data_IF_481952794868
#
_entry.id   IF_481952794868
#
_cell.length_a   1.000
_cell.length_b   1.000
_cell.length_c   1.000
_cell.angle_alpha   90.00
_cell.angle_beta   90.00
_cell.angle_gamma   90.00
#
_symmetry.space_group_name_H-M   'P 1'
#
loop_
_entity.id
_entity.type
_entity.pdbx_description
1 polymer ?
#
# COMPACT_ATOMS: atom_id res chain seq x y z
N UNK A 1 -19.25 14.92 38.78
CA UNK A 1 -20.41 14.60 37.94
C UNK A 1 -20.65 14.48 36.82
N UNK A 2 -21.60 13.24 36.49
CA UNK A 2 -21.47 12.86 34.83
C UNK A 2 -22.74 13.89 34.63
N UNK A 3 -22.25 15.02 33.28
CA UNK A 3 -23.15 15.41 32.70
C UNK A 3 -24.67 15.00 32.24
N UNK A 4 -25.70 15.34 33.06
CA UNK A 4 -27.54 15.10 31.89
C UNK A 4 -26.90 15.01 30.53
N UNK A 5 -28.00 14.22 29.63
CA UNK A 5 -28.59 13.18 30.34
C UNK A 5 -27.34 12.06 30.35
N UNK A 6 -28.23 10.94 31.02
CA UNK A 6 -27.23 9.56 31.22
C UNK A 6 -27.19 8.73 30.21
N UNK A 7 -27.55 8.72 29.27
CA UNK A 7 -27.13 8.45 27.87
C UNK A 7 -26.21 8.48 27.25
N UNK A 8 -25.58 10.49 27.81
CA UNK A 8 -24.26 10.84 27.15
C UNK A 8 -23.15 9.87 27.11
N UNK A 9 -23.63 9.35 28.59
CA UNK A 9 -21.84 8.09 28.70
C UNK A 9 -22.53 7.19 27.19
N UNK A 10 -22.88 6.64 27.09
CA UNK A 10 -23.47 5.43 26.53
C UNK A 10 -22.86 5.84 24.91
N UNK A 11 -22.79 7.29 24.51
CA UNK A 11 -22.96 8.16 23.18
C UNK A 11 -21.29 8.51 23.34
N UNK A 12 -20.69 8.61 24.13
CA UNK A 12 -18.94 8.40 23.75
C UNK A 12 -18.80 7.27 23.73
N UNK A 13 -19.21 6.41 24.60
CA UNK A 13 -18.68 5.29 24.67
C UNK A 13 -18.46 4.45 22.60
N UNK A 14 -19.70 4.64 22.07
CA UNK A 14 -19.51 4.36 20.96
C UNK A 14 -19.18 4.98 19.67
N UNK A 15 -18.90 6.27 20.27
CA UNK A 15 -17.96 7.13 19.51
C UNK A 15 -16.31 6.73 19.94
N UNK A 16 -15.70 6.06 20.82
CA UNK A 16 -14.80 6.17 21.22
C UNK A 16 -14.42 4.63 20.33
N UNK A 17 -15.28 4.07 20.67
CA UNK A 17 -15.27 2.84 19.68
C UNK A 17 -14.89 3.12 18.63
N UNK A 18 -16.26 3.66 18.07
CA UNK A 18 -16.31 4.05 15.94
C UNK A 18 -14.60 4.54 16.11
N UNK A 19 -14.00 4.90 16.47
CA UNK A 19 -12.70 6.23 16.61
C UNK A 19 -11.58 4.93 16.66
N UNK A 20 -11.66 4.23 17.12
CA UNK A 20 -10.34 2.54 17.57
C UNK A 20 -10.76 2.10 16.16
N UNK A 21 -12.07 1.73 15.79
CA UNK A 21 -12.66 0.75 14.34
C UNK A 21 -11.41 1.64 13.57
N UNK A 22 -12.02 2.63 13.25
CA UNK A 22 -11.55 3.61 11.63
C UNK A 22 -9.71 3.40 12.28
N UNK A 23 -9.23 3.67 13.20
CA UNK A 23 -7.66 3.70 13.58
C UNK A 23 -7.19 2.60 13.25
N UNK A 24 -7.55 1.40 13.89
CA UNK A 24 -7.22 0.12 13.95
C UNK A 24 -7.28 -0.48 12.13
N UNK A 25 -8.30 -0.34 11.52
CA UNK A 25 -8.24 -0.45 10.13
C UNK A 25 -7.49 0.50 9.10
N UNK A 26 -6.69 1.12 9.76
CA UNK A 26 -5.75 2.17 8.87
C UNK A 26 -4.21 1.42 8.63
N UNK A 27 -4.36 0.14 10.19
CA UNK A 27 -3.43 -0.72 9.79
C UNK A 27 -3.10 -1.60 8.54
N UNK A 28 -4.39 -1.87 8.19
CA UNK A 28 -4.90 -2.86 6.81
C UNK A 28 -4.86 -2.72 5.90
N UNK A 29 -4.16 -0.91 5.40
CA UNK A 29 -4.24 -0.51 4.27
C UNK A 29 -3.41 -1.20 3.60
N UNK A 30 -3.98 -1.65 2.21
CA UNK A 30 -5.10 -1.23 1.41
C UNK A 30 -6.74 -1.76 1.48
N UNK A 31 -6.39 -3.06 2.56
CA UNK A 31 -7.87 -3.48 2.42
C UNK A 31 -8.91 -2.77 3.71
N UNK A 32 -8.06 -2.09 4.71
CA UNK A 32 -8.98 -1.54 5.37
C UNK A 32 -10.01 -0.39 5.08
N UNK A 33 -8.45 0.16 4.39
CA UNK A 33 -8.99 1.65 3.54
C UNK A 33 -8.17 1.93 2.42
N UNK A 34 -8.40 2.19 1.46
CA UNK A 34 -7.50 2.61 0.21
C UNK A 34 -6.39 3.31 0.38
N UNK A 35 -6.77 4.11 1.20
CA UNK A 35 -5.68 4.98 1.31
C UNK A 35 -5.40 5.33 3.18
N UNK A 36 -3.80 5.58 3.30
CA UNK A 36 -4.31 6.00 4.97
C UNK A 36 -4.15 7.70 4.97
N UNK A 37 -5.69 7.68 5.89
CA UNK A 37 -6.26 8.74 6.61
C UNK A 37 -5.49 8.65 7.78
N UNK A 38 -5.52 10.19 7.56
CA UNK A 38 -5.25 10.65 9.33
C UNK A 38 -6.61 11.04 10.34
N UNK A 39 -6.58 9.75 10.84
CA UNK A 39 -7.58 10.34 11.95
C UNK A 39 -7.01 10.23 13.51
N UNK A 40 -7.49 11.11 13.90
CA UNK A 40 -6.59 11.79 15.10
C UNK A 40 -7.59 12.12 16.29
N UNK A 41 -6.36 12.56 17.91
CA UNK A 41 -7.65 12.51 18.52
C UNK A 41 -8.03 14.03 18.77
N UNK A 42 -7.90 15.20 17.68
CA UNK A 42 -8.29 16.16 17.11
C UNK A 42 -10.09 15.92 16.71
N UNK A 43 -9.99 15.33 15.81
CA UNK A 43 -11.15 14.64 15.35
C UNK A 43 -12.18 13.88 16.65
N UNK A 44 -11.76 13.17 17.56
CA UNK A 44 -12.28 12.07 18.86
C UNK A 44 -13.10 14.03 19.54
N UNK A 45 -12.14 14.93 19.90
CA UNK A 45 -12.79 16.00 20.65
C UNK A 45 -13.98 16.57 19.87
N UNK A 46 -13.04 17.28 18.10
CA UNK A 46 -14.62 18.04 17.57
C UNK A 46 -15.67 16.63 17.45
N UNK A 47 -15.86 15.40 17.45
CA UNK A 47 -16.77 14.66 17.31
C UNK A 47 -18.00 14.48 18.68
N UNK A 48 -16.60 14.73 20.16
CA UNK A 48 -17.58 14.82 21.18
C UNK A 48 -18.18 15.75 21.55
N UNK A 49 -17.58 17.39 21.14
CA UNK A 49 -18.42 18.25 21.24
C UNK A 49 -19.53 18.79 19.93
N UNK A 50 -19.73 18.14 19.36
CA UNK A 50 -20.76 18.09 18.10
C UNK A 50 -21.99 16.82 18.89
N UNK A 51 -21.58 15.92 19.22
CA UNK A 51 -22.54 15.12 20.23
C UNK A 51 -22.89 15.93 21.50
N UNK A 52 -22.08 16.59 22.19
CA UNK A 52 -22.86 17.30 23.38
C UNK A 52 -23.59 18.62 22.74
N UNK A 53 -23.40 19.69 21.78
CA UNK A 53 -24.39 20.12 21.07
C UNK A 53 -25.67 19.96 20.63
N UNK A 54 -25.75 18.85 20.35
CA UNK A 54 -26.62 18.01 19.77
C UNK A 54 -27.55 17.04 21.18
N UNK A 55 -27.17 16.72 22.01
CA UNK A 55 -27.53 16.14 23.14
C UNK A 55 -28.25 17.38 23.60
N UNK A 56 -27.20 18.57 24.52
CA UNK A 56 -27.78 19.61 25.17
C UNK A 56 -29.47 20.07 24.61
N UNK A 57 -29.05 20.22 23.20
CA UNK A 57 -30.37 20.94 22.14
C UNK A 57 -31.51 19.76 22.41
N UNK A 58 -31.45 18.57 22.43
CA UNK A 58 -32.10 17.65 22.38
C UNK A 58 -33.12 17.75 23.87
N UNK A 59 -32.21 17.35 24.81
CA UNK A 59 -32.25 16.32 26.07
C UNK A 59 -32.90 18.32 26.84
N UNK A 60 -32.96 19.53 26.80
CA UNK A 60 -33.45 20.73 27.46
C UNK A 60 -32.93 20.44 28.90
N UNK A 61 -31.90 20.15 29.20
CA UNK A 61 -31.45 19.71 31.11
C UNK A 61 -32.44 18.50 31.37
N UNK A 62 -33.09 17.77 31.03
CA UNK A 62 -33.57 16.37 30.94
C UNK A 62 -32.48 15.56 31.82
N UNK A 63 -32.55 14.75 32.55
CA UNK A 63 -31.94 13.48 33.56
C UNK A 63 -31.44 12.31 32.39
N UNK A 64 -32.91 12.00 31.68
CA UNK A 64 -32.91 11.19 30.31
C UNK A 64 -33.66 11.77 29.21
N UNK A 65 -32.83 10.99 27.96
CA UNK A 65 -33.28 11.45 26.85
C UNK A 65 -33.78 10.04 26.27
N UNK A 66 -35.21 9.27 25.88
CA UNK A 66 -35.36 8.23 24.89
C UNK A 66 -34.57 8.72 23.31
N UNK A 67 -33.90 7.52 23.37
CA UNK A 67 -33.45 7.00 22.34
C UNK A 67 -33.65 7.42 20.50
N UNK A 68 -35.29 7.68 20.88
CA UNK A 68 -35.75 7.83 19.75
C UNK A 68 -35.70 9.17 19.08
N UNK A 69 -35.71 10.19 20.56
CA UNK A 69 -35.19 11.20 20.35
C UNK A 69 -34.05 12.04 20.04
N UNK A 70 -32.96 10.97 20.38
CA UNK A 70 -31.71 11.40 19.75
C UNK A 70 -31.79 11.68 18.14
N UNK A 71 -30.87 12.76 17.56
CA UNK A 71 -31.07 13.25 16.17
C UNK A 71 -30.25 12.45 15.56
N UNK A 72 -30.19 11.16 15.22
CA UNK A 72 -29.09 10.12 14.75
C UNK A 72 -28.77 10.37 13.06
N UNK A 73 -29.63 10.89 12.47
CA UNK A 73 -29.43 11.59 10.98
C UNK A 73 -28.47 12.20 10.95
N UNK A 74 -28.58 13.69 11.98
CA UNK A 74 -27.59 14.94 12.07
C UNK A 74 -26.69 14.33 12.54
N UNK A 75 -26.11 13.43 13.64
CA UNK A 75 -24.78 13.11 14.50
C UNK A 75 -24.61 11.79 13.30
N UNK A 76 -25.03 10.93 12.52
CA UNK A 76 -24.42 10.43 11.00
C UNK A 76 -23.85 11.05 10.14
N UNK A 77 -24.58 12.16 9.83
CA UNK A 77 -24.09 13.39 8.42
C UNK A 77 -23.20 13.78 8.86
N UNK A 78 -23.16 15.02 10.29
CA UNK A 78 -21.59 15.58 10.71
C UNK A 78 -20.36 14.56 10.83
N UNK A 79 -20.65 13.74 11.62
CA UNK A 79 -19.46 12.40 11.69
C UNK A 79 -19.49 12.00 10.18
N UNK A 80 -20.23 11.58 9.34
CA UNK A 80 -19.80 11.41 8.26
C UNK A 80 -19.17 11.87 7.36
N UNK A 81 -19.71 13.45 6.80
CA UNK A 81 -19.33 14.57 6.20
C UNK A 81 -18.54 15.41 6.38
N UNK A 82 -18.53 15.54 7.59
CA UNK A 82 -17.74 16.87 8.11
C UNK A 82 -16.37 16.51 8.56
N UNK A 83 -16.79 15.60 9.81
CA UNK A 83 -15.54 15.37 10.98
C UNK A 83 -14.62 13.96 10.17
N UNK A 84 -15.13 13.26 9.96
CA UNK A 84 -14.44 11.63 9.74
C UNK A 84 -13.75 11.96 8.34
N UNK A 85 -15.04 11.55 7.42
CA UNK A 85 -15.06 12.01 6.07
C UNK A 85 -14.55 12.69 5.03
N UNK A 86 -14.75 14.32 5.81
CA UNK A 86 -13.72 15.30 5.36
C UNK A 86 -12.16 15.19 5.12
N UNK A 87 -11.97 13.82 5.23
CA UNK A 87 -10.17 13.45 4.75
C UNK A 87 -10.37 12.40 4.14
N UNK A 88 -11.71 11.93 3.48
CA UNK A 88 -11.77 10.76 2.24
C UNK A 88 -12.36 11.65 1.21
N UNK A 89 -10.95 11.42 0.36
CA UNK A 89 -11.22 11.36 -0.88
C UNK A 89 -11.98 10.42 -1.63
N UNK A 90 -12.26 9.61 -1.41
CA UNK A 90 -12.68 7.60 -2.33
C UNK A 90 -14.08 7.62 -1.69
N UNK A 91 -14.88 7.26 -2.96
CA UNK A 91 -15.97 7.38 -2.73
C UNK A 91 -16.80 6.27 -1.66
N UNK A 92 -15.70 4.72 -1.95
CA UNK A 92 -16.04 3.57 -1.62
C UNK A 92 -15.75 3.69 -0.12
N UNK A 93 -14.37 4.88 0.15
CA UNK A 93 -14.21 4.69 1.59
C UNK A 93 -15.46 5.55 2.41
N UNK A 94 -15.63 6.56 1.63
CA UNK A 94 -16.85 7.28 2.51
C UNK A 94 -18.45 6.66 2.60
N UNK A 95 -18.06 5.77 1.46
CA UNK A 95 -19.50 4.41 1.83
C UNK A 95 -19.13 3.50 2.98
N UNK A 96 -18.07 2.98 2.83
CA UNK A 96 -17.34 2.23 4.18
C UNK A 96 -17.58 2.72 5.70
N UNK A 97 -17.34 4.03 5.55
CA UNK A 97 -17.31 4.67 6.94
C UNK A 97 -18.45 5.03 7.03
N UNK A 98 -19.64 5.56 6.51
CA UNK A 98 -21.22 5.51 6.64
C UNK A 98 -21.80 4.39 6.90
N UNK A 99 -21.04 3.09 6.68
CA UNK A 99 -21.71 2.18 7.34
C UNK A 99 -21.47 1.71 8.87
N UNK A 100 -20.41 2.14 8.92
CA UNK A 100 -20.36 1.99 10.31
C UNK A 100 -20.60 2.97 11.26
N UNK A 101 -20.90 3.73 10.75
CA UNK A 101 -21.35 5.43 11.80
C UNK A 101 -23.11 4.77 11.66
N UNK A 102 -24.14 4.07 10.60
CA UNK A 102 -24.77 3.85 10.19
C UNK A 102 -25.41 2.66 11.27
N UNK A 103 -24.23 1.64 10.95
CA UNK A 103 -24.68 0.80 12.43
C UNK A 103 -24.63 0.99 13.22
N UNK A 104 -23.76 2.17 14.28
CA UNK A 104 -23.37 2.35 15.18
C UNK A 104 -24.45 3.10 16.40
N UNK A 105 -24.21 4.62 15.38
CA UNK A 105 -25.53 5.13 16.26
C UNK A 105 -26.45 5.24 15.19
N UNK A 106 -27.41 4.57 16.30
CA UNK A 106 -28.83 3.87 16.09
C UNK A 106 -29.67 4.04 17.32
N UNK A 107 -31.02 4.27 17.28
CA UNK A 107 -31.98 3.76 18.44
C UNK A 107 -31.81 2.45 18.73
N UNK A 108 -31.52 1.62 18.32
CA UNK A 108 -31.13 0.01 18.41
C UNK A 108 -29.55 -0.51 19.48
N UNK A 109 -28.57 1.02 19.66
CA UNK A 109 -27.48 0.43 20.01
C UNK A 109 -27.39 0.78 21.24
N UNK A 110 -28.59 1.24 22.00
CA UNK A 110 -29.52 1.19 22.85
C UNK A 110 -30.02 0.14 23.89
N UNK A 111 -30.40 -1.02 22.93
CA UNK A 111 -31.35 -1.81 23.33
C UNK A 111 -30.21 -2.90 24.14
N UNK A 112 -30.81 -3.74 25.16
CA UNK A 112 -29.63 -4.93 25.60
C UNK A 112 -29.12 -5.88 24.27
N UNK A 113 -28.02 -6.39 25.13
CA UNK A 113 -27.46 -7.49 23.84
C UNK A 113 -27.16 -6.74 22.40
N UNK A 114 -27.31 -5.32 22.22
CA UNK A 114 -26.68 -4.85 21.06
C UNK A 114 -25.16 -5.35 20.46
N UNK A 115 -25.35 -6.22 19.23
CA UNK A 115 -23.95 -6.70 19.12
C UNK A 115 -22.82 -5.27 18.57
N UNK A 116 -22.29 -4.81 19.01
CA UNK A 116 -20.91 -4.08 18.19
C UNK A 116 -20.19 -4.77 17.00
N UNK A 117 -19.99 -6.20 17.30
CA UNK A 117 -19.38 -6.87 16.41
C UNK A 117 -20.20 -8.05 16.57
N UNK A 118 -20.73 -8.91 15.00
CA UNK A 118 -21.39 -9.78 15.45
C UNK A 118 -20.64 -11.19 14.58
N UNK A 119 -20.70 -11.78 14.72
CA UNK A 119 -19.78 -12.99 14.08
C UNK A 119 -18.53 -13.32 14.19
N UNK A 120 -17.92 -13.17 15.16
CA UNK A 120 -16.60 -13.42 15.69
C UNK A 120 -16.02 -14.80 15.30
N UNK A 121 -15.10 -14.62 14.39
CA UNK A 121 -14.24 -15.97 13.58
C UNK A 121 -13.70 -16.48 14.75
N UNK A 122 -13.97 -18.06 14.69
CA UNK A 122 -12.68 -18.53 15.67
C UNK A 122 -13.62 -18.58 17.10
N UNK A 123 -14.28 -17.98 17.51
CA UNK A 123 -15.36 -18.25 18.58
C UNK A 123 -16.79 -19.39 18.39
N UNK A 124 -16.46 -19.86 19.28
CA UNK A 124 -17.97 -20.53 19.20
C UNK A 124 -19.05 -20.15 20.55
N UNK A 125 -20.06 -20.72 20.40
CA UNK A 125 -20.98 -20.46 21.57
C UNK A 125 -22.03 -18.99 21.94
N UNK A 126 -22.17 -18.73 23.15
CA UNK A 126 -22.56 -17.18 23.24
C UNK A 126 -21.89 -16.39 22.86
N UNK A 127 -20.38 -16.53 23.25
CA UNK A 127 -19.39 -15.74 22.42
C UNK A 127 -19.10 -14.97 20.80
N UNK A 128 -19.95 -15.75 20.27
CA UNK A 128 -20.14 -15.41 18.54
C UNK A 128 -20.40 -13.84 18.86
N UNK A 129 -20.53 -13.15 19.74
CA UNK A 129 -20.83 -11.39 19.64
C UNK A 129 -19.78 -10.75 20.69
N UNK A 130 -19.32 -9.80 20.14
CA UNK A 130 -18.91 -8.57 21.01
C UNK A 130 -20.09 -7.57 21.63
N UNK A 131 -20.88 -7.78 22.81
CA UNK A 131 -22.55 -6.68 22.80
C UNK A 131 -21.91 -5.30 23.45
N UNK A 132 -22.24 -4.33 23.18
CA UNK A 132 -22.48 -3.21 24.25
C UNK A 132 -22.45 -4.14 26.16
N UNK A 133 -21.68 -3.03 26.58
CA UNK A 133 -21.89 -3.06 27.75
C UNK A 133 -23.03 -2.57 28.20
N UNK A 134 -23.92 -3.00 29.36
CA UNK A 134 -24.79 -2.35 29.84
C UNK A 134 -24.45 -1.62 31.63
N UNK A 135 -24.51 -0.77 31.04
CA UNK A 135 -24.34 0.64 32.10
C UNK A 135 -24.70 2.11 31.63
N UNK A 136 -24.55 2.94 31.93
CA UNK A 136 -24.67 4.47 32.56
C UNK A 136 -24.05 5.33 32.51
N UNK A 137 -22.91 4.66 33.45
CA UNK A 137 -21.67 5.27 33.84
C UNK A 137 -20.36 4.68 33.18
N UNK A 138 -19.29 5.90 33.60
CA UNK A 138 -18.03 5.77 32.74
C UNK A 138 -17.62 4.57 33.17
N UNK A 139 -17.42 4.41 34.32
CA UNK A 139 -16.80 3.50 35.52
C UNK A 139 -16.92 1.84 34.67
N UNK A 140 -18.36 1.68 34.54
CA UNK A 140 -19.51 0.56 33.60
C UNK A 140 -18.49 0.63 32.60
N UNK A 141 -18.69 1.32 31.69
CA UNK A 141 -17.52 0.57 30.60
C UNK A 141 -15.95 0.70 30.48
N UNK A 142 -15.23 1.13 31.66
CA UNK A 142 -14.16 1.49 32.10
C UNK A 142 -13.52 -0.07 32.29
N UNK A 143 -14.51 -0.50 33.35
CA UNK A 143 -14.63 -2.23 33.32
C UNK A 143 -14.44 -2.85 32.66
N UNK A 144 -15.98 -2.70 31.42
CA UNK A 144 -15.98 -3.77 30.06
C UNK A 144 -14.52 -3.94 29.02
N UNK A 145 -13.67 -2.51 29.10
CA UNK A 145 -12.98 -2.52 28.33
C UNK A 145 -11.53 -3.09 28.71
N UNK A 146 -11.64 -3.11 30.24
CA UNK A 146 -10.23 -3.51 30.58
C UNK A 146 -10.35 -5.68 30.52
N UNK A 147 -11.24 -6.00 30.81
CA UNK A 147 -12.32 -7.43 30.45
C UNK A 147 -12.04 -8.06 29.07
N UNK A 148 -11.45 -7.10 28.25
CA UNK A 148 -11.58 -7.56 26.97
C UNK A 148 -10.51 -8.37 26.12
N UNK A 149 -10.08 -9.12 25.65
CA UNK A 149 -9.64 -10.05 25.22
C UNK A 149 -8.22 -9.02 24.47
N UNK A 150 -6.94 -9.39 24.89
CA UNK A 150 -5.53 -9.15 24.53
C UNK A 150 -5.64 -9.64 22.86
N UNK A 151 -5.85 -10.57 22.68
CA UNK A 151 -5.57 -11.25 21.16
C UNK A 151 -6.87 -10.92 20.90
N UNK A 152 -6.84 -9.30 19.65
CA UNK A 152 -7.88 -9.15 18.86
C UNK A 152 -7.86 -9.83 16.87
N UNK A 153 -8.57 -10.02 16.68
CA UNK A 153 -8.79 -10.58 14.93
C UNK A 153 -9.27 -9.61 14.75
N UNK A 154 -9.11 -9.66 13.32
CA UNK A 154 -9.71 -8.39 11.89
C UNK A 154 -10.89 -8.65 11.92
N UNK A 155 -11.43 -9.86 12.37
CA UNK A 155 -13.45 -10.22 12.66
C UNK A 155 -13.78 -8.89 13.25
N UNK A 156 -13.30 -8.59 14.02
CA UNK A 156 -13.73 -6.95 14.71
C UNK A 156 -14.10 -6.06 13.77
N UNK A 157 -13.12 -5.63 12.87
CA UNK A 157 -13.45 -4.51 12.32
C UNK A 157 -14.29 -5.40 10.73
N UNK A 158 -14.75 -6.31 11.07
CA UNK A 158 -15.36 -6.61 9.60
C UNK A 158 -14.76 -6.96 8.22
N UNK A 159 -13.29 -7.19 9.08
CA UNK A 159 -12.39 -8.05 7.68
C UNK A 159 -12.18 -9.41 8.03
N UNK A 160 -11.54 -10.20 6.72
CA UNK A 160 -11.38 -11.30 6.50
C UNK A 160 -10.13 -11.99 7.58
N UNK A 161 -9.98 -12.80 8.39
CA UNK A 161 -8.94 -13.28 9.17
C UNK A 161 -7.66 -13.32 8.28
N UNK A 162 -8.17 -13.19 7.04
CA UNK A 162 -6.83 -13.45 5.91
C UNK A 162 -6.07 -11.97 5.54
N UNK A 163 -6.98 -11.06 6.26
CA UNK A 163 -6.01 -9.67 5.99
C UNK A 163 -4.96 -9.54 7.28
N UNK A 164 -4.84 -9.82 8.29
CA UNK A 164 -3.93 -10.74 9.14
C UNK A 164 -2.60 -10.78 8.95
N UNK A 165 -3.03 -12.04 7.60
CA UNK A 165 -1.78 -12.80 7.22
C UNK A 165 -1.26 -11.86 6.25
N UNK A 166 -1.91 -11.10 5.38
CA UNK A 166 -1.47 -9.80 4.61
C UNK A 166 -0.52 -9.20 5.44
N UNK A 167 -0.94 -8.76 6.09
CA UNK A 167 -0.20 -7.31 6.87
C UNK A 167 1.22 -8.10 7.87
N UNK A 168 0.92 -8.97 8.10
CA UNK A 168 1.99 -9.66 8.99
C UNK A 168 3.50 -10.25 7.67
N UNK A 169 2.55 -10.66 6.68
CA UNK A 169 3.79 -11.10 5.36
C UNK A 169 4.49 -9.69 5.20
N UNK A 170 3.56 -8.45 5.12
CA UNK A 170 4.33 -7.67 4.29
C UNK A 170 5.32 -6.91 5.69
N UNK A 171 5.23 -7.25 6.96
CA UNK A 171 5.74 -6.43 8.08
C UNK A 171 7.30 -7.30 8.19
N UNK A 172 6.99 -8.82 7.63
CA UNK A 172 7.89 -9.34 7.74
C UNK A 172 8.68 -9.36 6.50
N UNK A 173 8.59 -9.15 5.68
CA UNK A 173 9.40 -8.62 4.67
C UNK A 173 9.91 -7.24 4.58
N UNK A 174 9.31 -5.80 5.59
CA UNK A 174 10.05 -5.10 5.47
C UNK A 174 10.89 -4.80 6.61
N UNK A 175 10.88 -6.20 7.52
CA UNK A 175 11.93 -6.68 8.51
C UNK A 175 12.86 -7.03 7.65
N UNK A 176 12.84 -8.01 6.80
CA UNK A 176 13.86 -8.80 6.27
C UNK A 176 14.67 -7.74 5.32
N UNK A 177 14.05 -6.70 4.88
CA UNK A 177 14.41 -5.58 3.98
C UNK A 177 15.60 -4.86 5.06
N UNK A 178 15.03 -4.13 6.18
CA UNK A 178 15.57 -3.37 6.90
C UNK A 178 16.69 -4.08 7.54
N UNK A 179 16.83 -5.62 7.81
CA UNK A 179 18.42 -6.36 8.19
C UNK A 179 18.83 -6.38 7.00
N UNK A 180 18.56 -6.70 6.13
CA UNK A 180 19.67 -6.59 4.76
C UNK A 180 20.36 -5.19 4.55
N UNK A 181 19.50 -3.64 4.46
CA UNK A 181 19.51 -2.94 4.45
C UNK A 181 20.98 -2.18 5.71
N UNK A 182 21.06 -3.08 6.66
CA UNK A 182 22.21 -3.25 8.10
C UNK A 182 23.14 -3.82 7.73
N UNK A 183 23.01 -4.95 7.06
CA UNK A 183 24.11 -5.65 6.19
C UNK A 183 24.64 -4.90 5.72
N UNK A 184 23.92 -4.42 4.15
CA UNK A 184 24.99 -3.91 3.16
C UNK A 184 25.91 -2.33 3.86
N UNK A 185 25.30 -1.85 4.83
CA UNK A 185 25.80 -0.27 5.52
C UNK A 185 26.93 -1.37 6.72
N UNK A 186 27.53 -2.42 6.93
CA UNK A 186 28.41 -3.02 7.68
C UNK A 186 29.18 -3.48 6.13
N UNK A 187 28.64 -3.67 5.05
CA UNK A 187 29.70 -4.56 3.94
C UNK A 187 30.11 -3.46 3.10
N UNK A 188 29.50 -1.94 2.94
CA UNK A 188 29.92 -0.98 2.46
C UNK A 188 30.72 -0.24 3.12
N UNK A 189 31.33 -0.02 4.71
CA UNK A 189 32.11 0.29 5.36
C UNK A 189 33.28 -0.48 5.62
N UNK A 190 33.32 -1.86 5.09
CA UNK A 190 34.64 -2.69 5.28
C UNK A 190 34.79 -2.50 3.61
N UNK A 191 34.43 -2.49 3.06
CA UNK A 191 34.32 -1.48 1.34
C UNK A 191 35.23 -0.62 1.14
N UNK A 192 34.66 0.73 2.50
CA UNK A 192 35.52 1.76 2.45
C UNK A 192 36.81 1.65 2.95
N UNK A 193 37.02 0.80 4.29
CA UNK A 193 38.39 0.54 4.73
C UNK A 193 39.14 -0.84 4.00
N UNK A 194 38.57 -1.23 3.07
CA UNK A 194 39.80 -2.09 2.22
C UNK A 194 40.15 -1.21 1.05
N UNK A 195 39.15 -0.11 0.22
CA UNK A 195 39.85 0.53 -0.83
C UNK A 195 41.15 1.90 -0.17
N UNK A 196 40.89 2.10 1.02
CA UNK A 196 41.84 3.08 2.09
C UNK A 196 43.32 2.06 2.41
N UNK A 197 42.99 1.19 2.65
CA UNK A 197 44.12 0.00 3.06
C UNK A 197 45.13 -0.68 1.55
N UNK A 198 44.34 -0.40 0.34
CA UNK A 198 44.70 -0.64 -0.60
C UNK A 198 45.36 0.04 -1.53
N UNK A 199 45.72 1.67 -0.73
CA UNK A 199 46.57 2.65 -1.17
C UNK A 199 48.07 3.00 -0.70
N UNK A 200 48.10 2.17 0.35
CA UNK A 200 49.20 2.58 1.29
C UNK A 200 50.00 0.97 1.63
N UNK A 201 50.28 0.06 1.44
CA UNK A 201 51.03 -0.80 1.22
C UNK A 201 51.00 -1.51 0.39
N UNK A 202 52.31 -1.78 -0.59
CA UNK A 202 53.18 -2.45 -1.34
C UNK A 202 54.05 -3.40 -0.61
N UNK A 203 53.28 -4.03 0.51
CA UNK A 203 54.18 -5.64 0.96
C UNK A 203 53.05 -7.06 0.73
N UNK A 204 54.19 -7.73 0.31
CA UNK A 204 53.73 -9.10 0.16
C UNK A 204 53.07 -9.93 1.41
N UNK A 205 52.48 -9.51 2.37
CA UNK A 205 51.45 -11.08 2.99
C UNK A 205 50.57 -10.42 3.72
N UNK A 206 49.02 -10.77 3.07
CA UNK A 206 48.02 -10.71 3.99
C UNK A 206 46.96 -11.42 3.43
N UNK A 207 46.27 -12.17 3.20
CA UNK A 207 45.67 -13.60 3.02
C UNK A 207 44.07 -12.57 2.54
N UNK A 208 44.00 -11.97 1.71
CA UNK A 208 42.49 -11.50 1.09
C UNK A 208 42.49 -12.69 0.02
N UNK A 209 41.36 -12.89 -0.34
CA UNK A 209 41.06 -14.00 -1.21
C UNK A 209 41.32 -13.52 -2.41
N UNK A 210 41.91 -15.44 -3.37
CA UNK A 210 42.45 -14.95 -4.94
C UNK A 210 41.76 -13.55 -5.22
N UNK A 211 42.86 -13.16 -6.46
CA UNK A 211 42.28 -12.50 -7.60
C UNK A 211 41.51 -13.33 -8.44
N UNK A 212 40.84 -13.51 -8.82
CA UNK A 212 39.63 -13.80 -9.62
C UNK A 212 40.44 -13.85 -11.36
N UNK A 213 40.78 -14.30 -11.87
CA UNK A 213 41.75 -14.02 -13.47
C UNK A 213 41.19 -12.89 -14.15
N UNK A 214 40.13 -11.80 -13.39
CA UNK A 214 39.04 -10.78 -14.22
C UNK A 214 39.67 -10.01 -13.57
N UNK A 215 40.25 -9.61 -12.57
CA UNK A 215 40.17 -8.30 -11.96
C UNK A 215 39.23 -7.61 -11.48
N UNK A 216 38.30 -7.71 -11.61
CA UNK A 216 36.54 -7.04 -11.73
C UNK A 216 36.07 -7.09 -9.90
N UNK A 217 35.68 -5.91 -9.95
CA UNK A 217 34.68 -5.91 -8.17
C UNK A 217 33.53 -7.24 -8.34
N UNK A 218 33.29 -7.92 -7.39
CA UNK A 218 32.27 -8.94 -7.39
C UNK A 218 30.66 -8.23 -7.90
N UNK A 219 30.53 -6.87 -7.36
CA UNK A 219 28.88 -6.82 -7.44
C UNK A 219 29.00 -6.32 -9.16
N UNK A 220 30.55 -5.84 -10.06
CA UNK A 220 30.55 -5.46 -11.61
C UNK A 220 30.33 -6.67 -12.04
N UNK A 221 30.90 -8.26 -11.57
CA UNK A 221 30.44 -9.52 -12.20
C UNK A 221 28.69 -9.88 -12.06
N UNK A 222 28.16 -9.45 -10.84
CA UNK A 222 27.11 -9.89 -10.93
C UNK A 222 25.95 -8.97 -11.54
N UNK A 223 25.94 -8.08 -12.05
CA UNK A 223 25.71 -7.12 -12.44
C UNK A 223 25.59 -7.24 -13.96
N UNK A 224 26.77 -7.77 -14.42
CA UNK A 224 27.14 -7.95 -15.51
C UNK A 224 26.26 -9.51 -15.93
N UNK A 225 26.45 -10.19 -15.29
CA UNK A 225 25.37 -11.46 -15.21
C UNK A 225 23.91 -11.40 -15.44
N UNK A 226 23.38 -10.20 -14.64
CA UNK A 226 22.05 -9.97 -14.62
C UNK A 226 21.49 -9.09 -15.72
N UNK A 227 22.34 -8.29 -15.80
CA UNK A 227 21.85 -7.49 -16.94
C UNK A 227 22.19 -8.01 -18.40
N UNK A 228 23.09 -8.90 -18.41
CA UNK A 228 22.70 -9.99 -19.85
C UNK A 228 21.45 -11.18 -19.36
N UNK A 229 21.31 -11.76 -18.55
CA UNK A 229 20.33 -12.52 -18.22
C UNK A 229 18.59 -11.78 -18.84
N UNK A 230 19.11 -10.69 -18.19
CA UNK A 230 17.66 -9.50 -18.64
C UNK A 230 17.33 -9.10 -19.96
N UNK A 231 18.44 -8.90 -20.77
CA UNK A 231 18.96 -8.67 -21.97
C UNK A 231 18.09 -10.15 -23.19
N UNK A 232 18.35 -11.03 -22.62
CA UNK A 232 18.14 -12.45 -22.98
C UNK A 232 16.59 -12.57 -22.98
N UNK A 233 16.28 -12.08 -21.89
CA UNK A 233 14.18 -12.37 -21.69
C UNK A 233 13.66 -11.31 -22.40
N UNK A 234 14.43 -10.24 -22.65
CA UNK A 234 13.37 -9.36 -23.67
C UNK A 234 13.36 -9.31 -25.37
N UNK A 235 12.42 -9.01 -25.85
CA UNK A 235 12.20 -8.75 -26.60
C UNK A 235 12.74 -8.05 -27.44
N UNK A 236 14.16 -8.25 -28.43
CA UNK A 236 14.73 -7.70 -29.14
C UNK A 236 14.46 -6.50 -30.05
N UNK A 237 13.35 -6.66 -30.66
CA UNK A 237 12.41 -5.73 -31.62
C UNK A 237 10.90 -5.23 -31.03
N UNK A 238 10.08 -4.80 -31.39
CA UNK A 238 8.94 -4.85 -31.28
C UNK A 238 8.33 -3.81 -32.74
N UNK A 239 7.79 -4.96 -33.59
CA UNK A 239 7.08 -3.89 -34.51
C UNK A 239 6.15 -2.89 -34.60
N UNK A 240 6.54 -2.13 -34.80
CA UNK A 240 5.51 -0.90 -35.02
C UNK A 240 4.30 -0.79 -35.84
N UNK A 241 3.03 -0.45 -35.82
CA UNK A 241 2.08 -0.26 -36.91
C UNK A 241 1.89 0.43 -37.87
N UNK A 242 1.72 0.19 -38.93
CA UNK A 242 2.18 1.05 -40.07
C UNK A 242 0.50 1.84 -40.79
N UNK A 243 0.66 3.17 -40.69
CA UNK A 243 -0.18 4.11 -40.52
C UNK A 243 -0.59 4.02 -42.44
N UNK A 244 -2.06 3.79 -42.38
CA UNK A 244 -2.52 4.16 -43.53
C UNK A 244 -4.20 5.78 -43.28
N UNK A 245 -4.50 5.87 -44.69
CA UNK A 245 -5.72 6.86 -44.42
C UNK A 245 -6.67 6.23 -43.39
N UNK A 246 -6.98 4.85 -44.29
CA UNK A 246 -7.92 3.99 -43.56
C UNK A 246 -7.97 3.43 -42.10
N UNK A 247 -6.54 3.12 -41.59
CA UNK A 247 -6.84 2.42 -40.22
C UNK A 247 -6.73 4.27 -39.03
N UNK A 248 -6.12 4.78 -40.07
CA UNK A 248 -6.06 5.81 -38.97
C UNK A 248 -7.57 6.22 -38.40
N UNK A 249 -8.47 6.25 -39.03
CA UNK A 249 -10.00 6.92 -38.89
C UNK A 249 -10.50 6.22 -37.71
N UNK A 250 -10.45 4.73 -37.36
CA UNK A 250 -10.60 4.25 -36.23
C UNK A 250 -9.91 4.18 -35.35
N UNK A 251 -10.69 4.80 -34.26
CA UNK A 251 -10.08 5.40 -32.56
C UNK A 251 -9.13 4.25 -32.07
N UNK A 252 -9.85 2.60 -32.09
CA UNK A 252 -8.88 1.96 -31.58
C UNK A 252 -7.85 1.53 -31.78
N UNK A 253 -7.80 1.39 -33.20
CA UNK A 253 -6.04 1.45 -34.06
C UNK A 253 -5.45 2.56 -33.72
N UNK A 254 -5.30 3.68 -33.21
CA UNK A 254 -5.07 4.80 -33.20
C UNK A 254 -4.47 4.42 -31.35
N UNK A 255 -5.54 3.95 -30.57
CA UNK A 255 -5.14 3.90 -29.50
C UNK A 255 -3.93 2.47 -29.18
N UNK A 256 -4.14 1.69 -29.87
CA UNK A 256 -2.42 0.71 -30.37
C UNK A 256 -1.81 1.12 -30.63
N UNK A 257 -1.94 1.86 -31.52
CA UNK A 257 -0.63 2.46 -32.35
C UNK A 257 0.42 3.43 -31.20
N UNK A 258 -0.48 4.14 -30.28
CA UNK A 258 -0.21 4.29 -29.45
C UNK A 258 0.70 3.55 -28.13
N UNK A 259 -0.05 2.87 -27.67
CA UNK A 259 0.60 1.99 -26.68
C UNK A 259 1.69 1.33 -27.47
N UNK A 260 2.01 0.79 -28.87
CA UNK A 260 2.71 -0.40 -29.15
C UNK A 260 3.82 0.66 -29.48
N UNK A 261 3.81 1.59 -29.80
CA UNK A 261 4.76 2.92 -30.31
C UNK A 261 5.43 3.20 -28.75
N UNK A 262 4.85 3.40 -27.69
CA UNK A 262 5.00 3.61 -26.23
C UNK A 262 6.22 2.85 -25.92
N UNK A 263 5.39 1.31 -26.17
CA UNK A 263 6.16 0.26 -25.32
C UNK A 263 7.33 -0.07 -26.33
N UNK A 264 7.94 0.31 -27.98
CA UNK A 264 8.43 0.39 -28.42
C UNK A 264 9.73 0.76 -27.91
N UNK A 265 9.68 2.30 -27.68
CA UNK A 265 10.34 3.28 -27.73
C UNK A 265 11.11 3.23 -26.15
N UNK A 266 10.25 2.68 -25.03
CA UNK A 266 10.85 2.27 -23.52
C UNK A 266 11.45 0.82 -23.83
N UNK A 267 10.95 0.11 -24.60
CA UNK A 267 11.79 -1.09 -25.02
C UNK A 267 13.13 -1.10 -25.68
N UNK A 268 12.76 0.42 -26.24
CA UNK A 268 14.94 0.43 -26.84
C UNK A 268 15.37 1.05 -25.88
N UNK A 269 14.77 2.60 -25.01
CA UNK A 269 15.88 2.82 -24.04
C UNK A 269 16.18 1.57 -22.91
N UNK A 270 15.44 0.69 -22.94
CA UNK A 270 15.73 -0.41 -21.53
C UNK A 270 17.17 -0.92 -22.24
N UNK A 271 17.00 -1.15 -23.59
CA UNK A 271 17.57 -2.53 -23.83
C UNK A 271 19.19 -1.72 -23.92
N UNK A 272 18.98 -0.51 -24.86
CA UNK A 272 20.23 0.52 -24.97
C UNK A 272 20.93 0.93 -23.30
N UNK A 273 20.31 0.76 -22.61
CA UNK A 273 20.63 1.33 -20.98
C UNK A 273 21.44 -0.13 -20.81
N UNK A 274 20.97 -1.35 -20.94
CA UNK A 274 21.36 -2.25 -20.38
C UNK A 274 22.63 -3.45 -21.30
N UNK A 275 23.07 -2.57 -22.58
CA UNK A 275 23.74 -2.86 -23.43
C UNK A 275 24.97 -1.78 -22.72
N UNK A 276 24.58 -0.98 -22.68
CA UNK A 276 25.76 0.29 -21.90
C UNK A 276 26.34 -0.32 -20.90
N UNK A 277 25.56 -0.76 -19.37
CA UNK A 277 25.72 -1.27 -18.59
C UNK A 277 26.86 -2.90 -18.58
N UNK A 278 26.63 -3.75 -19.96
CA UNK A 278 27.44 -4.61 -19.96
C UNK A 278 28.52 -4.41 -20.51
N UNK A 279 28.79 -3.36 -21.46
CA UNK A 279 30.13 -2.71 -21.83
C UNK A 279 30.98 -1.93 -21.17
N UNK A 280 30.33 -1.57 -19.80
CA UNK A 280 31.00 -1.14 -18.79
C UNK A 280 31.11 -2.16 -17.75
N UNK A 281 30.89 -2.71 -17.28
CA UNK A 281 31.28 -3.83 -17.04
C UNK A 281 32.12 -4.95 -17.29
N UNK A 282 32.34 -4.86 -18.80
CA UNK A 282 33.26 -4.95 -19.51
C UNK A 282 34.77 -4.85 -19.22
N UNK A 283 34.63 -3.47 -18.77
CA UNK A 283 35.46 -2.13 -19.39
C UNK A 283 35.83 -1.54 -20.46
N UNK A 284 34.74 -1.52 -21.31
CA UNK A 284 34.65 -1.30 -22.85
C UNK A 284 34.28 -0.04 -23.14
N UNK A 285 33.52 0.46 -22.09
CA UNK A 285 32.94 1.57 -22.11
C UNK A 285 33.09 2.38 -20.77
N UNK A 286 33.37 3.67 -20.64
CA UNK A 286 33.62 4.46 -19.38
C UNK A 286 32.30 4.93 -19.03
N UNK A 287 31.86 5.62 -17.41
CA UNK A 287 31.04 5.51 -16.88
C UNK A 287 30.95 6.83 -16.96
N UNK A 288 29.12 7.56 -17.03
CA UNK A 288 29.24 8.78 -17.03
C UNK A 288 28.45 9.24 -15.58
N UNK A 289 28.00 10.30 -15.63
CA UNK A 289 26.53 10.64 -14.68
C UNK A 289 25.31 9.84 -14.65
N UNK A 290 25.00 10.01 -15.71
CA UNK A 290 24.19 9.08 -15.86
C UNK A 290 24.12 7.17 -15.84
N UNK A 291 24.67 7.32 -16.27
CA UNK A 291 25.42 5.24 -16.18
C UNK A 291 25.65 4.80 -14.59
N UNK A 292 26.33 6.06 -13.57
CA UNK A 292 27.15 5.85 -12.47
C UNK A 292 25.09 5.92 -11.25
N UNK A 293 24.38 6.53 -11.83
CA UNK A 293 23.01 6.63 -11.25
C UNK A 293 22.19 5.76 -11.68
N UNK A 294 22.25 4.78 -13.16
CA UNK A 294 21.51 3.75 -13.49
C UNK A 294 22.45 2.34 -12.60
N UNK A 295 23.35 1.80 -12.99
CA UNK A 295 24.54 1.43 -11.96
C UNK A 295 23.80 1.02 -10.41
N UNK A 296 23.79 2.24 -9.74
CA UNK A 296 23.92 2.29 -8.47
C UNK A 296 22.16 1.73 -8.26
N UNK A 297 21.09 2.25 -8.99
CA UNK A 297 20.24 1.92 -8.78
C UNK A 297 19.54 -0.01 -9.35
N UNK A 298 20.40 -0.38 -10.36
CA UNK A 298 20.47 -1.58 -10.29
C UNK A 298 21.32 -2.71 -9.49
N UNK A 299 22.23 -2.40 -8.83
CA UNK A 299 22.98 -3.25 -8.20
C UNK A 299 22.05 -3.43 -6.51
N UNK A 300 21.19 -2.17 -6.53
CA UNK A 300 20.11 -2.16 -5.69
C UNK A 300 19.41 -2.52 -5.89
N UNK A 301 18.95 -3.51 -6.64
CA UNK A 301 17.60 -3.83 -6.95
C UNK A 301 16.47 -3.07 -7.60
N UNK A 302 16.74 -1.95 -7.88
CA UNK A 302 15.75 -0.61 -7.67
C UNK A 302 15.92 -0.65 -9.21
N UNK A 303 14.43 -0.04 -9.49
CA UNK A 303 13.98 0.37 -10.58
C UNK A 303 14.21 2.09 -10.98
N UNK A 304 14.90 1.94 -12.10
CA UNK A 304 15.55 3.28 -12.14
C UNK A 304 14.51 4.07 -12.84
N UNK A 305 15.11 5.56 -12.50
CA UNK A 305 13.68 6.18 -13.05
C UNK A 305 13.30 6.83 -14.19
N UNK A 306 14.40 5.92 -14.97
CA UNK A 306 14.12 6.60 -16.47
C UNK A 306 13.27 5.41 -17.67
N UNK A 307 13.20 4.15 -16.54
CA UNK A 307 12.18 3.22 -16.71
C UNK A 307 10.67 3.55 -16.71
N UNK A 308 10.44 3.83 -15.34
CA UNK A 308 9.40 4.03 -14.72
C UNK A 308 8.38 5.24 -15.50
N UNK A 309 8.20 4.93 -16.77
CA UNK A 309 6.84 5.37 -17.67
C UNK A 309 5.56 4.82 -17.54
N UNK A 310 5.05 4.34 -16.60
CA UNK A 310 3.84 3.74 -16.99
C UNK A 310 3.90 3.58 -14.88
N UNK A 311 2.95 3.08 -14.98
CA UNK A 311 2.19 2.48 -13.01
C UNK A 311 2.88 1.25 -12.06
N UNK A 312 3.92 1.20 -11.54
CA UNK A 312 4.61 0.14 -11.68
C UNK A 312 4.59 0.42 -9.73
N UNK A 313 3.67 -0.78 -9.15
CA UNK A 313 4.13 -1.13 -7.90
C UNK A 313 4.77 -0.88 -7.29
N UNK A 314 4.54 -0.28 -5.87
CA UNK A 314 5.58 0.32 -4.84
C UNK A 314 6.35 -1.07 -4.38
N UNK A 315 7.42 -0.70 -4.28
CA UNK A 315 8.79 -1.92 -4.06
C UNK A 315 9.14 -2.90 -4.65
N UNK A 316 8.45 -2.42 -5.94
CA UNK A 316 8.67 -3.65 -7.42
C UNK A 316 10.20 -3.62 -7.89
N UNK A 317 10.88 -4.86 -7.84
CA UNK A 317 12.31 -4.76 -7.61
C UNK A 317 12.34 -4.33 -8.98
N UNK A 318 13.44 -4.79 -9.88
CA UNK A 318 13.86 -4.30 -11.21
C UNK A 318 13.99 -5.91 -12.00
N UNK A 319 14.19 -6.86 -10.97
CA UNK A 319 13.61 -8.41 -11.76
C UNK A 319 12.49 -8.72 -12.00
N UNK A 320 11.28 -8.26 -10.91
CA UNK A 320 9.80 -8.28 -10.95
C UNK A 320 9.49 -7.54 -12.37
N UNK A 321 10.44 -6.49 -12.55
CA UNK A 321 10.11 -5.37 -13.44
C UNK A 321 10.28 -5.34 -15.03
N UNK A 322 11.36 -6.66 -14.99
CA UNK A 322 12.15 -6.86 -16.30
C UNK A 322 10.95 -8.03 -16.37
N UNK A 323 10.71 -9.30 -15.98
CA UNK A 323 9.42 -10.23 -15.77
C UNK A 323 8.24 -9.72 -16.66
N UNK A 324 7.49 -8.65 -15.97
CA UNK A 324 6.42 -8.08 -16.19
C UNK A 324 6.75 -7.14 -17.38
N UNK A 325 7.85 -6.50 -17.54
CA UNK A 325 7.68 -5.30 -18.96
C UNK A 325 8.16 -6.48 -20.04
N UNK A 326 8.73 -7.75 -20.01
CA UNK A 326 8.85 -8.76 -20.89
C UNK A 326 7.70 -9.29 -21.33
N UNK A 327 6.71 -9.27 -20.57
CA UNK A 327 5.01 -10.04 -20.95
C UNK A 327 4.72 -9.01 -21.89
N UNK A 328 4.47 -8.18 -21.29
CA UNK A 328 4.21 -6.84 -21.89
C UNK A 328 4.50 -6.52 -23.28
N UNK A 329 5.76 -6.50 -22.86
CA UNK A 329 6.22 -6.50 -24.63
C UNK A 329 5.87 -7.32 -25.58
N UNK A 330 5.28 -8.86 -25.21
CA UNK A 330 5.22 -10.01 -25.88
C UNK A 330 3.69 -9.91 -26.55
N UNK A 331 2.98 -9.03 -25.10
CA UNK A 331 1.54 -8.62 -25.61
C UNK A 331 1.16 -7.50 -26.48
N UNK A 332 2.01 -6.56 -26.50
CA UNK A 332 2.64 -5.92 -27.42
C UNK A 332 2.80 -6.18 -28.78
N UNK A 333 3.24 -7.20 -28.80
CA UNK A 333 3.70 -8.29 -30.71
C UNK A 333 2.60 -8.41 -30.67
N UNK A 334 1.93 -9.25 -29.73
CA UNK A 334 0.84 -10.13 -30.46
C UNK A 334 -0.06 -9.03 -30.97
N UNK A 335 -0.65 -7.74 -30.33
CA UNK A 335 -1.42 -6.36 -30.50
C UNK A 335 -0.93 -6.54 -31.52
N UNK A 336 0.46 -6.01 -31.94
CA UNK A 336 0.75 -5.51 -33.61
C UNK A 336 0.23 -6.31 -34.54
N UNK A 337 0.28 -7.53 -34.26
CA UNK A 337 -0.03 -8.79 -35.30
C UNK A 337 -0.89 -9.08 -35.55
N UNK A 338 -1.97 -8.72 -34.60
CA UNK A 338 -3.92 -8.93 -35.19
C UNK A 338 -4.11 -7.75 -35.74
N UNK A 339 -3.90 -6.43 -35.33
CA UNK A 339 -4.36 -5.29 -35.89
C UNK A 339 -3.62 -5.54 -37.09
N UNK A 340 -2.77 -5.64 -37.49
CA UNK A 340 -1.87 -5.81 -39.33
C UNK A 340 -2.67 -6.61 -39.44
N UNK A 341 -3.19 -7.81 -38.83
CA UNK A 341 -3.47 -9.06 -39.85
C UNK A 341 -5.62 -8.84 -40.18
N UNK A 342 -6.14 -8.70 -39.16
CA UNK A 342 -7.30 -8.77 -39.27
C UNK A 342 -8.66 -7.33 -38.67
N UNK A 343 -7.37 -6.31 -38.72
CA UNK A 343 -8.18 -5.13 -37.81
C UNK A 343 -8.13 -4.58 -35.95
N UNK A 344 -8.06 -3.37 -36.04
CA UNK A 344 -8.61 -2.86 -34.77
C UNK A 344 -9.50 -3.88 -33.72
N UNK A 345 -10.67 -3.86 -34.45
CA UNK A 345 -11.86 -4.17 -33.86
C UNK A 345 -12.20 -5.75 -33.89
N UNK A 346 -11.53 -6.54 -34.35
CA UNK A 346 -11.25 -8.09 -33.93
C UNK A 346 -10.28 -8.68 -33.05
N UNK A 347 -9.69 -7.82 -32.18
CA UNK A 347 -9.26 -8.16 -30.94
C UNK A 347 -10.47 -8.28 -30.16
N UNK A 348 -10.65 -9.30 -29.53
CA UNK A 348 -11.57 -10.03 -28.40
C UNK A 348 -10.83 -10.40 -27.48
#
# INVERSE_FOLDING_TARGET
>A
MMKVPNERARLYFLLAWFHAIVQERLRYTPLGWAKHYEFNESDLRVACDTLDTWIETTAKSRTNLPPEKIPWDAIVTLLSQCIYGGKIDNDYDQRLLTSFLSKLFTARSFETGFALVANVDGVGGDNRHITMPNGSRRDHFLHWIENLSDRQSPSWLGLPNNAEKVLLTTRGTDLVSKLLKMQQLEDEDELAYVTEQGVKDGGPDSSVGLPTSDGRPTWMRTLHNSATTWLQLLPQSLQTLKRTVENIKDPLYRYFEREVNFGSKLLQEVIHDLNEVVAICQGEKKQTNYHRSLLSDLVKGKLPTGWRRYTVPIGCTVIQWVSDFSQRVKQLQQVSQLVSQRGANQIK
#
